data_IF_238834849052
#
_entry.id   IF_238834849052
#
_cell.length_a   1.000
_cell.length_b   1.000
_cell.length_c   1.000
_cell.angle_alpha   90.00
_cell.angle_beta   90.00
_cell.angle_gamma   90.00
#
_symmetry.space_group_name_H-M   'P 1'
#
loop_
_entity.id
_entity.type
_entity.pdbx_description
1 polymer ?
#
# COMPACT_ATOMS: atom_id res chain seq x y z
N UNK A 1 -1.29 41.03 -21.79
CA UNK A 1 -1.60 40.68 -20.51
C UNK A 1 -1.81 39.10 -20.27
N UNK A 2 -0.69 38.83 -20.12
CA UNK A 2 -0.45 37.47 -20.37
C UNK A 2 -0.92 37.05 -18.33
N UNK A 3 -1.49 36.34 -17.91
CA UNK A 3 -1.70 36.15 -16.85
C UNK A 3 -0.48 34.90 -16.65
N UNK A 4 -0.38 35.01 -15.22
CA UNK A 4 0.97 33.97 -14.82
C UNK A 4 0.38 32.73 -14.83
N UNK A 5 1.01 31.95 -15.18
CA UNK A 5 0.74 30.22 -15.47
C UNK A 5 1.29 29.95 -13.83
N UNK A 6 0.68 29.55 -13.19
CA UNK A 6 0.99 29.15 -11.65
C UNK A 6 1.37 27.71 -11.18
N UNK A 7 3.15 27.66 -11.27
CA UNK A 7 4.14 26.99 -11.49
C UNK A 7 3.68 26.15 -10.35
N UNK A 8 3.09 25.11 -10.32
CA UNK A 8 2.93 24.44 -8.97
C UNK A 8 3.78 24.35 -8.21
N UNK A 9 4.42 24.79 -7.28
CA UNK A 9 6.01 24.41 -6.62
C UNK A 9 5.63 22.59 -6.04
N UNK A 10 6.69 21.60 -6.74
CA UNK A 10 6.61 20.51 -5.91
C UNK A 10 6.76 20.35 -4.80
N UNK A 11 5.82 20.07 -4.19
CA UNK A 11 5.39 20.06 -2.27
C UNK A 11 4.04 20.18 -1.86
N UNK A 12 3.16 21.13 -3.15
CA UNK A 12 2.03 21.54 -2.58
C UNK A 12 0.87 20.27 -2.80
N UNK A 13 1.57 18.93 -2.92
CA UNK A 13 0.26 18.18 -2.41
C UNK A 13 -0.45 18.31 -1.10
N UNK A 14 -1.80 18.55 -1.61
CA UNK A 14 -2.51 19.11 -0.32
C UNK A 14 -2.58 17.77 0.70
N UNK A 15 -2.15 18.00 1.84
CA UNK A 15 -1.76 16.73 2.96
C UNK A 15 -3.04 16.48 3.25
N UNK A 16 -3.88 16.46 2.94
CA UNK A 16 -4.98 15.84 3.52
C UNK A 16 -5.84 14.88 2.49
N UNK A 17 -5.89 15.13 1.54
CA UNK A 17 -6.45 13.92 0.41
C UNK A 17 -5.10 12.34 0.51
N UNK A 18 -4.26 12.70 0.62
CA UNK A 18 -3.24 11.46 0.85
C UNK A 18 -3.40 11.07 2.29
N UNK A 19 -3.48 12.18 3.42
CA UNK A 19 -3.81 11.25 5.15
C UNK A 19 -5.61 10.55 4.82
N UNK A 20 -6.32 11.02 4.18
CA UNK A 20 -7.87 10.52 4.26
C UNK A 20 -7.37 8.95 3.48
N UNK A 21 -6.53 8.86 2.58
CA UNK A 21 -6.36 7.78 1.63
C UNK A 21 -5.64 6.47 2.76
N UNK A 22 -4.47 6.97 3.30
CA UNK A 22 -3.57 5.92 4.03
C UNK A 22 -4.06 5.95 5.26
N UNK A 23 -5.14 6.47 5.98
CA UNK A 23 -6.04 6.06 6.74
C UNK A 23 -7.66 5.31 6.51
N UNK A 24 -8.02 5.02 5.99
CA UNK A 24 -9.06 4.26 5.01
C UNK A 24 -8.28 2.93 4.54
N UNK A 25 -7.33 3.07 4.03
CA UNK A 25 -6.26 1.77 3.61
C UNK A 25 -5.64 1.38 5.01
N UNK A 26 -5.72 1.72 5.81
CA UNK A 26 -5.16 1.15 7.31
C UNK A 26 -6.31 0.33 8.20
N UNK A 27 -7.55 1.23 7.91
CA UNK A 27 -8.60 0.24 8.38
C UNK A 27 -8.92 -0.56 7.72
N UNK A 28 -9.05 -0.25 6.32
CA UNK A 28 -9.17 -1.92 5.57
C UNK A 28 -8.48 -2.72 5.13
N UNK A 29 -7.35 -2.36 5.38
CA UNK A 29 -6.22 -3.89 5.30
C UNK A 29 -6.43 -4.66 6.66
N UNK A 30 -6.62 -4.29 7.83
CA UNK A 30 -6.41 -4.82 8.55
C UNK A 30 -7.85 -5.59 8.65
N UNK A 31 -8.92 -5.30 7.91
CA UNK A 31 -10.42 -5.67 7.66
C UNK A 31 -10.53 -6.77 6.62
N UNK A 32 -9.44 -6.66 5.58
CA UNK A 32 -9.56 -7.70 4.63
C UNK A 32 -8.64 -8.79 5.31
N UNK A 33 -7.33 -8.73 6.06
CA UNK A 33 -7.21 -10.23 6.88
C UNK A 33 -8.13 -10.42 7.61
N UNK A 34 -8.80 -9.91 8.68
CA UNK A 34 -9.99 -10.65 9.40
C UNK A 34 -11.06 -10.95 8.59
N UNK A 35 -11.34 -10.72 7.42
CA UNK A 35 -11.97 -11.22 6.24
C UNK A 35 -11.76 -12.38 5.59
N UNK A 36 -10.26 -12.44 4.89
CA UNK A 36 -9.94 -13.60 4.96
C UNK A 36 -9.32 -14.82 5.33
N UNK A 37 -9.74 -14.72 6.92
CA UNK A 37 -9.07 -16.01 7.80
C UNK A 37 -10.50 -16.63 7.69
N UNK A 38 -12.06 -15.91 7.43
CA UNK A 38 -13.49 -16.68 7.61
C UNK A 38 -13.80 -16.93 6.48
N UNK A 39 -13.52 -16.18 4.94
CA UNK A 39 -13.92 -16.24 3.55
C UNK A 39 -12.72 -16.44 2.85
N UNK A 40 -12.41 -17.98 2.23
CA UNK A 40 -11.81 -18.58 1.77
C UNK A 40 -11.68 -17.98 0.10
N UNK A 41 -12.93 -17.90 -0.17
CA UNK A 41 -13.39 -16.84 -1.72
C UNK A 41 -12.87 -15.65 -1.48
N UNK A 42 -12.69 -14.93 -0.88
CA UNK A 42 -12.58 -13.35 -0.39
C UNK A 42 -11.12 -13.59 -0.49
N UNK A 43 -10.52 -14.60 0.07
CA UNK A 43 -8.90 -14.73 0.27
C UNK A 43 -8.06 -15.15 -0.66
N UNK A 44 -8.72 -16.06 -1.97
CA UNK A 44 -7.89 -15.98 -3.15
C UNK A 44 -8.48 -14.72 -3.72
N UNK A 45 -9.87 -14.03 -3.53
CA UNK A 45 -9.80 -12.59 -4.72
C UNK A 45 -8.76 -11.80 -4.19
N UNK A 46 -8.62 -11.74 -2.66
CA UNK A 46 -7.66 -10.47 -1.97
C UNK A 46 -5.94 -11.07 -2.41
N UNK A 47 -5.95 -12.25 -2.75
CA UNK A 47 -4.43 -12.83 -3.35
C UNK A 47 -4.28 -12.66 -5.03
N UNK A 48 -5.18 -13.22 -5.84
CA UNK A 48 -5.11 -12.84 -7.19
C UNK A 48 -5.77 -11.71 -7.70
N UNK A 49 -6.82 -10.78 -7.01
CA UNK A 49 -6.96 -9.19 -7.31
C UNK A 49 -7.09 -7.93 -6.35
N UNK A 50 -6.25 -7.77 -5.78
CA UNK A 50 -6.46 -6.79 -4.42
C UNK A 50 -7.07 -6.12 -4.56
N UNK A 51 -7.13 -4.98 -5.94
CA UNK A 51 -7.94 -3.54 -6.32
C UNK A 51 -9.04 -4.48 -6.03
N UNK A 52 -9.32 -5.43 -6.67
CA UNK A 52 -11.06 -5.86 -6.93
C UNK A 52 -11.74 -6.55 -5.18
N UNK A 53 -10.56 -7.04 -4.58
CA UNK A 53 -11.00 -7.11 -2.94
C UNK A 53 -11.47 -6.13 -2.15
N UNK A 54 -10.33 -4.74 -2.43
CA UNK A 54 -10.57 -3.91 -1.27
C UNK A 54 -12.13 -3.02 -1.94
N UNK A 55 -12.09 -3.20 -3.65
CA UNK A 55 -13.51 -2.42 -3.94
C UNK A 55 -14.87 -3.00 -3.61
N UNK A 56 -14.80 -4.31 -3.09
CA UNK A 56 -15.50 -5.01 -2.83
C UNK A 56 -15.60 -4.94 -1.21
N UNK A 57 -15.25 -4.42 -0.82
CA UNK A 57 -15.21 -3.72 0.52
C UNK A 57 -15.72 -2.25 0.73
N UNK A 58 -16.06 -1.78 -0.55
CA UNK A 58 -16.08 -0.30 -0.59
C UNK A 58 -14.76 0.80 -0.43
N UNK A 59 -13.72 0.30 -0.51
CA UNK A 59 -12.84 1.07 -0.42
C UNK A 59 -12.20 0.83 -2.48
N UNK A 60 -12.31 2.59 -2.59
CA UNK A 60 -12.18 3.00 -4.20
C UNK A 60 -10.64 3.19 -4.10
N UNK A 61 -9.76 3.51 -3.33
CA UNK A 61 -8.46 3.58 -3.41
C UNK A 61 -8.55 5.57 -3.75
N UNK A 62 -9.52 5.72 -3.84
CA UNK A 62 -9.36 7.03 -4.10
C UNK A 62 -9.71 8.26 -3.32
N UNK A 63 -9.41 9.43 -3.54
CA UNK A 63 -9.88 10.56 -2.29
C UNK A 63 -9.65 12.45 -3.77
N UNK A 64 -10.62 12.84 -3.18
CA UNK A 64 -10.46 14.26 -4.25
C UNK A 64 -10.22 14.97 -3.41
N UNK A 65 -9.44 16.40 -4.05
CA UNK A 65 -8.16 17.26 -3.69
C UNK A 65 -9.52 18.75 -3.81
N UNK A 66 -8.77 19.56 -3.01
CA UNK A 66 -9.38 20.87 -2.71
C UNK A 66 -9.83 21.73 -3.75
N UNK A 67 -8.79 21.46 -5.35
CA UNK A 67 -8.56 22.43 -6.24
C UNK A 67 -8.91 21.70 -7.82
N UNK A 68 -9.77 20.66 -7.57
CA UNK A 68 -10.46 19.99 -8.78
C UNK A 68 -9.75 18.69 -9.13
N UNK A 69 -9.14 18.00 -8.24
CA UNK A 69 -8.56 17.13 -8.75
C UNK A 69 -8.62 15.61 -7.91
N UNK A 70 -8.54 14.62 -8.24
CA UNK A 70 -8.13 13.33 -7.19
C UNK A 70 -6.77 12.29 -7.41
N UNK A 71 -7.18 11.86 -6.44
CA UNK A 71 -6.05 11.22 -6.26
C UNK A 71 -6.63 9.72 -6.50
N UNK A 72 -5.87 8.79 -7.33
CA UNK A 72 -5.97 7.13 -7.44
C UNK A 72 -4.91 6.31 -6.86
N UNK A 73 -4.83 6.01 -6.19
CA UNK A 73 -3.94 4.75 -5.05
C UNK A 73 -4.04 4.07 -5.87
N UNK A 74 -4.22 3.56 -6.55
CA UNK A 74 -4.17 2.44 -8.17
C UNK A 74 -3.15 2.62 -9.53
N UNK A 75 -3.59 4.17 -9.25
CA UNK A 75 -1.92 5.07 -10.14
C UNK A 75 -0.92 4.64 -10.15
N UNK A 76 -0.55 4.76 -8.30
CA UNK A 76 0.65 5.28 -7.50
C UNK A 76 1.33 3.75 -7.24
N UNK A 77 0.46 2.61 -7.04
CA UNK A 77 1.09 1.64 -6.39
C UNK A 77 0.24 0.47 -7.33
N UNK A 78 1.79 -0.64 -7.43
CA UNK A 78 1.31 -1.95 -7.67
C UNK A 78 1.12 -2.51 -6.77
N UNK A 79 -0.14 -3.40 -6.55
CA UNK A 79 -0.34 -3.88 -4.86
C UNK A 79 -0.47 -5.70 -5.20
N UNK A 80 0.79 -5.95 -4.42
CA UNK A 80 0.84 -7.72 -4.55
C UNK A 80 0.49 -7.98 -3.07
N UNK A 81 -0.43 -9.05 -2.98
CA UNK A 81 -1.02 -9.70 -1.53
C UNK A 81 -0.32 -11.16 -1.35
N UNK A 82 0.76 -11.67 -0.83
CA UNK A 82 1.16 -12.93 -0.80
C UNK A 82 1.07 -13.48 0.79
N UNK A 83 0.51 -14.73 0.19
CA UNK A 83 0.26 -15.35 1.97
C UNK A 83 1.94 -15.70 2.09
N UNK A 84 1.44 -15.69 3.86
CA UNK A 84 2.49 -16.19 5.04
C UNK A 84 3.96 -17.82 4.13
N UNK A 85 2.68 -18.35 3.78
CA UNK A 85 3.57 -19.78 3.39
C UNK A 85 4.68 -20.08 2.67
N UNK A 86 5.34 -20.54 3.07
CA UNK A 86 7.07 -21.12 2.75
C UNK A 86 8.00 -20.00 2.00
N UNK A 87 7.82 -18.91 2.61
CA UNK A 87 9.38 -18.60 2.64
C UNK A 87 10.30 -18.00 3.70
N UNK A 88 10.90 -18.98 4.29
CA UNK A 88 11.75 -18.61 5.38
C UNK A 88 12.36 -17.17 5.60
N UNK A 89 12.30 -16.24 4.83
CA UNK A 89 12.56 -14.97 5.06
C UNK A 89 11.33 -14.21 5.38
N UNK A 90 10.62 -14.82 5.48
CA UNK A 90 9.21 -14.43 6.57
C UNK A 90 9.59 -14.18 7.88
N UNK A 91 10.52 -14.66 8.27
CA UNK A 91 11.24 -14.52 9.41
C UNK A 91 11.86 -12.99 9.79
N UNK A 92 11.32 -12.74 10.83
CA UNK A 92 12.17 -11.23 11.11
C UNK A 92 13.67 -11.32 11.41
N UNK A 93 13.89 -10.33 10.25
CA UNK A 93 15.77 -10.43 9.95
C UNK A 93 16.03 -8.50 10.41
N UNK A 94 17.07 -8.72 11.36
CA UNK A 94 17.55 -7.87 11.96
C UNK A 94 18.07 -6.79 11.02
N UNK A 95 17.62 -4.95 11.20
CA UNK A 95 18.07 -4.19 10.46
C UNK A 95 19.63 -4.19 10.15
N UNK A 96 20.47 -5.22 11.00
CA UNK A 96 22.03 -5.04 10.30
C UNK A 96 22.52 -5.98 9.49
N UNK A 97 21.18 -6.62 8.60
CA UNK A 97 22.25 -7.96 7.93
C UNK A 97 21.85 -7.71 6.30
N UNK A 98 21.26 -6.28 5.96
CA UNK A 98 20.90 -6.43 4.23
C UNK A 98 22.49 -5.74 3.85
N UNK A 99 22.90 -6.51 2.82
CA UNK A 99 24.11 -6.30 2.02
C UNK A 99 24.02 -5.69 0.52
N UNK A 100 22.64 -5.29 0.29
CA UNK A 100 22.67 -5.41 -1.20
C UNK A 100 22.54 -3.52 -2.14
N UNK A 101 23.47 -2.79 -2.11
CA UNK A 101 23.04 -1.64 -2.39
C UNK A 101 24.29 -1.60 -3.87
N UNK A 102 23.73 -2.11 -4.73
CA UNK A 102 24.72 -1.59 -6.29
C UNK A 102 24.13 -0.18 -6.48
N UNK A 103 24.01 1.12 -6.42
CA UNK A 103 23.21 1.73 -6.72
C UNK A 103 24.18 2.69 -7.85
N UNK A 104 23.48 2.14 -9.11
CA UNK A 104 24.40 3.10 -10.18
C UNK A 104 23.56 4.35 -10.47
N UNK A 105 23.87 5.52 -10.66
CA UNK A 105 23.92 6.60 -10.46
C UNK A 105 23.11 7.19 -12.00
N UNK A 106 21.68 7.59 -12.04
CA UNK A 106 21.13 7.80 -13.01
C UNK A 106 21.19 9.53 -13.09
N UNK A 107 21.56 9.96 -14.01
CA UNK A 107 21.74 11.44 -14.63
C UNK A 107 21.14 12.35 -15.23
N UNK A 108 19.34 11.36 -15.63
CA UNK A 108 18.35 12.77 -16.43
C UNK A 108 17.40 11.91 -15.40
N UNK A 109 16.86 12.95 -15.41
CA UNK A 109 15.32 12.49 -14.48
C UNK A 109 14.43 12.15 -15.64
N UNK A 110 14.25 11.19 -15.98
CA UNK A 110 12.80 10.30 -16.49
C UNK A 110 11.19 10.35 -16.10
N UNK A 111 10.82 11.65 -15.04
CA UNK A 111 10.17 11.17 -13.52
C UNK A 111 8.74 11.47 -14.84
N UNK A 112 9.00 12.34 -15.88
CA UNK A 112 7.15 13.02 -16.76
C UNK A 112 7.58 11.51 -17.62
N UNK A 113 8.19 10.93 -18.49
CA UNK A 113 7.87 9.67 -19.33
C UNK A 113 7.30 8.60 -18.68
N UNK A 114 7.81 8.01 -17.34
CA UNK A 114 7.71 7.26 -16.23
C UNK A 114 6.76 7.48 -15.77
N UNK A 115 5.82 8.76 -15.67
CA UNK A 115 4.66 8.53 -14.82
C UNK A 115 3.80 8.13 -16.32
N UNK A 116 3.68 8.83 -17.13
CA UNK A 116 3.09 8.50 -18.36
C UNK A 116 3.05 6.75 -19.37
N UNK A 117 3.96 6.56 -19.03
CA UNK A 117 4.59 4.78 -18.78
C UNK A 117 4.18 4.04 -17.76
N UNK A 118 3.49 4.34 -16.64
CA UNK A 118 3.22 3.60 -15.31
C UNK A 118 4.53 3.04 -14.85
N UNK A 119 5.82 3.28 -15.40
CA UNK A 119 6.65 3.11 -14.67
C UNK A 119 7.29 3.45 -13.65
N UNK A 120 6.48 4.55 -12.88
CA UNK A 120 6.63 5.19 -11.59
C UNK A 120 5.99 4.40 -10.49
N UNK A 121 4.89 3.61 -11.06
CA UNK A 121 3.96 2.26 -9.90
C UNK A 121 5.47 2.01 -8.94
N UNK A 122 5.28 2.46 -7.70
CA UNK A 122 5.47 1.62 -6.68
C UNK A 122 4.87 0.19 -6.48
N UNK A 123 5.93 -0.53 -5.96
CA UNK A 123 5.45 -1.90 -5.95
C UNK A 123 5.29 -2.05 -4.20
N UNK A 124 4.31 -2.39 -3.74
CA UNK A 124 3.88 -2.91 -2.55
C UNK A 124 3.53 -4.41 -2.17
N UNK A 125 4.38 -4.68 -1.67
CA UNK A 125 3.87 -6.26 -1.21
C UNK A 125 3.24 -6.66 0.17
N UNK A 126 2.12 -6.75 0.43
CA UNK A 126 1.81 -6.96 1.57
C UNK A 126 1.41 -8.55 2.01
N UNK A 127 1.59 -9.12 2.78
CA UNK A 127 2.12 -10.44 3.55
C UNK A 127 0.83 -10.29 4.57
N UNK A 128 -0.25 -11.30 3.71
CA UNK A 128 -1.48 -11.75 4.72
C UNK A 128 -1.22 -12.84 5.58
N UNK A 129 -1.37 -12.16 7.24
CA UNK A 129 -0.74 -13.37 8.25
C UNK A 129 -1.60 -14.85 8.04
N UNK A 130 -1.15 -15.42 8.98
CA UNK A 130 -2.27 -17.11 8.96
C UNK A 130 -3.04 -16.73 9.58
N UNK A 131 -4.53 -17.81 9.65
CA UNK A 131 -5.21 -17.36 10.49
C UNK A 131 -5.02 -18.39 12.20
N UNK A 132 -4.93 -17.43 12.99
CA UNK A 132 -4.40 -18.22 14.40
C UNK A 132 -5.33 -19.74 14.61
N UNK A 133 -4.58 -20.47 15.29
CA UNK A 133 -4.64 -21.78 15.42
C UNK A 133 -6.68 -21.40 16.50
N UNK A 134 -6.62 -20.49 16.75
CA UNK A 134 -7.88 -20.90 18.16
C UNK A 134 -8.19 -19.29 17.74
N UNK A 135 -9.47 -19.78 17.28
CA UNK A 135 -10.59 -18.04 17.06
C UNK A 135 -10.31 -17.01 17.83
N UNK A 136 -10.31 -17.21 19.45
CA UNK A 136 -10.31 -16.31 20.27
C UNK A 136 -9.41 -16.02 20.11
N UNK A 137 -8.40 -15.82 19.71
CA UNK A 137 -6.87 -15.34 19.56
C UNK A 137 -7.14 -14.40 18.62
N UNK A 138 -8.03 -13.92 17.62
CA UNK A 138 -8.79 -13.45 16.05
C UNK A 138 -8.55 -11.72 16.59
N UNK A 139 -8.85 -11.30 17.48
CA UNK A 139 -9.00 -10.18 17.97
C UNK A 139 -7.73 -9.46 18.39
N UNK A 140 -6.75 -10.36 19.10
CA UNK A 140 -5.50 -9.88 19.78
C UNK A 140 -4.49 -10.05 18.39
N UNK A 141 -4.53 -11.42 17.49
CA UNK A 141 -3.84 -11.26 16.69
C UNK A 141 -3.42 -9.97 15.78
N UNK A 142 -4.51 -9.45 15.48
CA UNK A 142 -5.00 -8.19 14.43
C UNK A 142 -4.26 -7.20 15.23
N UNK A 143 -4.86 -7.12 16.94
CA UNK A 143 -3.66 -5.57 17.49
C UNK A 143 -2.23 -5.88 17.32
N UNK A 144 -2.13 -7.33 17.42
CA UNK A 144 -0.32 -7.49 17.51
C UNK A 144 0.08 -7.07 15.82
N UNK A 145 -0.56 -7.77 14.77
CA UNK A 145 0.08 -7.02 13.57
C UNK A 145 -0.15 -5.61 13.10
N UNK A 146 -1.35 -4.70 13.76
CA UNK A 146 -1.20 -3.54 14.08
C UNK A 146 -0.05 -3.03 14.81
N UNK A 147 0.21 -3.06 15.74
CA UNK A 147 1.16 -2.92 16.49
C UNK A 147 2.69 -3.20 15.89
N UNK A 148 2.78 -3.65 15.20
CA UNK A 148 3.73 -4.47 14.74
C UNK A 148 4.21 -3.25 13.55
N UNK A 149 3.18 -2.02 13.07
CA UNK A 149 3.66 -1.57 11.62
C UNK A 149 2.73 -2.14 10.24
N UNK A 150 3.18 -3.10 10.43
CA UNK A 150 3.24 -4.18 8.98
C UNK A 150 1.11 -3.87 8.50
N UNK A 151 0.84 -2.24 8.76
CA UNK A 151 -0.47 -1.77 8.29
C UNK A 151 -0.16 -0.97 7.15
N UNK A 152 0.52 0.06 7.79
CA UNK A 152 1.73 1.27 6.87
C UNK A 152 2.07 0.84 5.76
N UNK A 153 1.88 0.95 4.08
CA UNK A 153 2.52 0.77 2.94
C UNK A 153 3.26 1.31 2.93
N UNK A 154 3.96 2.59 3.44
CA UNK A 154 5.35 3.04 3.28
C UNK A 154 5.78 3.62 5.22
N UNK A 155 6.51 2.49 5.62
CA UNK A 155 7.15 3.05 6.71
C UNK A 155 8.21 4.03 6.20
N UNK A 156 8.24 5.43 6.47
CA UNK A 156 9.64 6.33 5.63
C UNK A 156 10.85 5.88 6.48
N UNK A 157 12.01 5.00 6.08
CA UNK A 157 13.48 5.28 6.55
C UNK A 157 13.99 6.83 7.10
#
# INVERSE_FOLDING_TARGET
MTEPKNVSLAGDEAFLPAVNLIYNWRSTWVRAIARAWVDEEFKKLLVEDAKQAFEKMGFTGTSEILSDGEVDLWNLLDVEVKLADDNPDNQYVNPGDSTDANVEQFTHNGWYRAVEEGLLKMKLTLTLPPEPSDPKWNALALGDYEAAGKIYPITGC
#
